data_IF_526043713650
#
_entry.id   IF_526043713650
#
_cell.length_a   1.000
_cell.length_b   1.000
_cell.length_c   1.000
_cell.angle_alpha   90.00
_cell.angle_beta   90.00
_cell.angle_gamma   90.00
#
_symmetry.space_group_name_H-M   'P 1'
#
loop_
_entity.id
_entity.type
_entity.pdbx_description
1 polymer ?
#
# COMPACT_ATOMS: atom_id res chain seq x y z
N UNK A 1 -34.42 -28.12 -80.11
CA UNK A 1 -34.59 -29.04 -78.51
C UNK A 1 -33.46 -28.66 -77.96
N UNK A 2 -34.14 -27.90 -77.12
CA UNK A 2 -32.87 -27.47 -76.28
C UNK A 2 -33.07 -27.96 -74.88
N UNK A 3 -31.45 -28.21 -74.32
CA UNK A 3 -31.06 -28.86 -73.57
C UNK A 3 -30.16 -28.22 -72.29
N UNK A 4 -31.02 -27.61 -71.08
CA UNK A 4 -30.54 -26.59 -70.43
C UNK A 4 -29.27 -26.96 -69.52
N UNK A 5 -28.34 -26.64 -69.76
CA UNK A 5 -27.50 -26.75 -68.88
C UNK A 5 -27.62 -26.31 -67.52
N UNK A 6 -27.80 -26.79 -66.41
CA UNK A 6 -27.52 -25.87 -64.63
C UNK A 6 -26.14 -25.99 -64.63
N UNK A 7 -25.51 -25.27 -64.27
CA UNK A 7 -23.95 -24.79 -63.89
C UNK A 7 -24.34 -24.44 -62.37
N UNK A 8 -23.83 -25.46 -61.52
CA UNK A 8 -23.70 -25.69 -60.01
C UNK A 8 -22.57 -24.53 -59.70
N UNK A 9 -22.73 -23.81 -59.12
CA UNK A 9 -21.52 -22.88 -58.26
C UNK A 9 -21.07 -23.07 -56.63
N UNK A 10 -20.24 -23.80 -57.15
CA UNK A 10 -19.65 -24.23 -55.78
C UNK A 10 -19.48 -22.59 -54.75
N UNK A 11 -19.86 -22.69 -53.71
CA UNK A 11 -19.27 -21.82 -52.94
C UNK A 11 -18.18 -22.14 -51.51
N UNK A 12 -16.83 -22.04 -52.04
CA UNK A 12 -15.93 -22.03 -50.90
C UNK A 12 -15.79 -21.20 -49.68
N UNK A 13 -16.32 -21.62 -48.89
CA UNK A 13 -16.78 -21.25 -47.14
C UNK A 13 -15.04 -21.19 -46.88
N UNK A 14 -14.08 -20.60 -46.77
CA UNK A 14 -12.81 -20.72 -46.34
C UNK A 14 -13.38 -20.31 -44.50
N UNK A 15 -13.18 -21.42 -44.07
CA UNK A 15 -13.27 -21.09 -42.29
C UNK A 15 -12.06 -20.69 -41.68
N UNK A 16 -11.27 -19.13 -41.89
CA UNK A 16 -10.33 -18.91 -41.01
C UNK A 16 -10.54 -18.96 -39.61
N UNK A 17 -9.91 -20.20 -38.56
CA UNK A 17 -9.41 -20.68 -37.83
C UNK A 17 -8.73 -19.66 -37.43
N UNK A 18 -8.65 -18.59 -36.79
CA UNK A 18 -7.89 -17.94 -35.54
C UNK A 18 -7.79 -18.38 -34.66
N UNK A 19 -6.32 -19.33 -34.52
CA UNK A 19 -6.03 -20.18 -33.26
C UNK A 19 -5.84 -18.65 -32.70
N UNK A 20 -6.69 -18.69 -31.41
CA UNK A 20 -6.22 -17.83 -30.38
C UNK A 20 -5.65 -18.71 -29.20
N UNK A 21 -3.69 -18.10 -29.46
CA UNK A 21 -2.95 -18.96 -28.46
C UNK A 21 -3.28 -17.91 -27.04
N UNK A 22 -4.09 -18.66 -25.97
CA UNK A 22 -4.65 -18.73 -24.70
C UNK A 22 -3.09 -19.32 -24.25
N UNK A 23 -2.55 -17.97 -24.05
CA UNK A 23 -1.08 -18.35 -23.04
C UNK A 23 -1.28 -19.26 -22.07
N UNK A 24 -1.21 -20.56 -21.68
CA UNK A 24 -1.56 -21.23 -20.49
C UNK A 24 -0.84 -20.80 -19.31
N UNK A 25 -1.70 -20.12 -18.30
CA UNK A 25 -0.98 -20.13 -17.06
C UNK A 25 -1.08 -20.99 -16.28
N UNK A 26 0.20 -21.07 -15.61
CA UNK A 26 0.28 -22.30 -15.03
C UNK A 26 0.52 -21.79 -13.28
N UNK A 27 -0.42 -22.90 -12.37
CA UNK A 27 -0.74 -22.28 -11.27
C UNK A 27 0.33 -23.34 -10.61
N UNK A 28 1.50 -23.03 -9.64
CA UNK A 28 1.70 -23.66 -8.66
C UNK A 28 1.51 -23.05 -7.10
N UNK A 29 1.55 -24.14 -6.68
CA UNK A 29 1.08 -23.64 -5.02
C UNK A 29 1.84 -24.45 -4.27
N UNK A 30 2.93 -24.21 -3.10
CA UNK A 30 3.66 -23.89 -1.76
C UNK A 30 3.32 -24.43 -1.13
N UNK A 31 3.55 -25.19 -0.09
CA UNK A 31 2.96 -25.75 1.50
C UNK A 31 4.09 -25.41 1.83
N UNK A 32 4.25 -24.45 3.43
CA UNK A 32 5.04 -24.70 4.76
C UNK A 32 4.37 -24.63 6.02
N UNK A 33 4.78 -25.78 6.62
CA UNK A 33 4.50 -25.59 7.85
C UNK A 33 5.43 -24.55 8.84
N UNK A 34 5.16 -23.99 9.54
CA UNK A 34 5.81 -23.15 10.48
C UNK A 34 5.27 -23.00 11.87
N UNK A 35 6.03 -22.22 12.51
CA UNK A 35 5.87 -22.33 14.36
C UNK A 35 5.07 -20.50 14.16
N UNK A 36 5.04 -20.54 15.63
CA UNK A 36 4.81 -18.69 15.60
C UNK A 36 5.04 -17.67 15.34
N UNK A 37 4.76 -17.03 14.53
CA UNK A 37 5.27 -15.56 14.30
C UNK A 37 6.51 -16.20 13.53
N UNK A 38 6.12 -16.92 12.34
CA UNK A 38 7.13 -16.90 11.00
C UNK A 38 7.01 -15.64 10.32
N UNK A 39 8.45 -15.48 9.94
CA UNK A 39 8.72 -14.71 8.90
C UNK A 39 8.80 -14.85 7.45
N UNK A 40 7.73 -14.35 6.62
CA UNK A 40 7.54 -14.45 4.99
C UNK A 40 7.81 -13.18 4.18
N UNK A 41 9.08 -13.82 3.17
CA UNK A 41 9.51 -12.73 2.60
C UNK A 41 8.98 -12.97 0.46
N UNK A 42 8.49 -12.22 0.12
CA UNK A 42 8.07 -12.08 -1.51
C UNK A 42 8.55 -10.63 -1.93
N UNK A 43 9.60 -11.39 -2.79
CA UNK A 43 10.03 -10.72 -4.11
C UNK A 43 9.39 -10.88 -5.28
N UNK A 44 8.93 -9.70 -6.02
CA UNK A 44 8.15 -10.50 -7.24
C UNK A 44 8.46 -8.96 -8.20
N UNK A 45 8.79 -8.89 -9.37
CA UNK A 45 8.79 -8.00 -10.06
C UNK A 45 7.78 -6.92 -10.56
N UNK A 46 6.80 -7.94 -11.34
CA UNK A 46 5.78 -7.86 -12.28
C UNK A 46 4.38 -8.48 -11.55
N UNK A 47 3.63 -8.28 -11.34
CA UNK A 47 2.15 -8.91 -10.91
C UNK A 47 1.76 -8.24 -9.45
N UNK A 48 0.88 -8.52 -9.32
CA UNK A 48 -0.15 -8.52 -7.72
C UNK A 48 1.10 -9.55 -6.58
N UNK A 49 0.64 -9.18 -5.42
CA UNK A 49 1.36 -9.98 -4.37
C UNK A 49 0.35 -9.27 -2.89
N UNK A 50 -0.90 -10.73 -3.14
CA UNK A 50 -1.96 -10.48 -1.72
C UNK A 50 -1.44 -11.27 -0.47
N UNK A 51 -1.69 -11.39 0.49
CA UNK A 51 -1.54 -11.72 1.73
C UNK A 51 -2.61 -11.63 2.68
N UNK A 52 -3.18 -12.25 3.11
CA UNK A 52 -4.33 -12.74 4.02
C UNK A 52 -3.74 -13.33 5.21
N UNK A 53 -4.79 -13.53 6.57
CA UNK A 53 -5.08 -14.69 7.40
C UNK A 53 -4.74 -16.17 6.92
N UNK A 54 -4.75 -16.77 7.32
CA UNK A 54 -5.29 -18.33 7.18
C UNK A 54 -5.62 -18.54 9.14
N UNK A 55 -6.51 -19.70 8.87
CA UNK A 55 -7.15 -20.33 10.87
C UNK A 55 -5.89 -21.03 10.90
N UNK A 56 -4.91 -21.51 10.56
CA UNK A 56 -3.99 -22.70 10.64
C UNK A 56 -2.37 -22.16 10.88
N UNK A 57 -1.46 -22.85 11.11
CA UNK A 57 0.31 -22.88 11.48
C UNK A 57 0.45 -23.05 9.77
N UNK A 58 -0.34 -22.65 8.30
CA UNK A 58 0.58 -23.52 7.31
C UNK A 58 0.38 -21.54 6.39
N UNK A 59 1.29 -22.29 5.89
CA UNK A 59 1.67 -20.79 5.00
C UNK A 59 1.51 -21.20 3.57
N UNK A 60 0.23 -20.64 2.73
CA UNK A 60 -0.06 -21.58 1.37
C UNK A 60 0.14 -20.19 0.06
N UNK A 61 1.11 -20.49 -0.42
CA UNK A 61 1.65 -19.72 -1.50
C UNK A 61 1.03 -20.15 -2.71
N UNK A 62 0.41 -19.69 -3.67
CA UNK A 62 0.09 -19.64 -5.12
C UNK A 62 0.36 -18.85 -5.30
N UNK A 63 1.26 -19.14 -6.25
CA UNK A 63 1.83 -18.27 -7.57
C UNK A 63 1.37 -18.78 -9.09
N UNK A 64 0.78 -17.67 -9.96
CA UNK A 64 0.02 -17.87 -10.79
C UNK A 64 1.23 -16.94 -11.86
N UNK A 65 1.76 -18.12 -13.14
CA UNK A 65 2.38 -17.49 -14.03
C UNK A 65 2.00 -16.97 -15.37
N UNK A 66 1.78 -16.11 -15.34
CA UNK A 66 1.67 -15.73 -17.11
C UNK A 66 2.47 -16.43 -18.66
N UNK A 67 3.70 -16.99 -18.24
CA UNK A 67 4.29 -17.29 -19.27
C UNK A 67 4.99 -18.20 -18.89
N UNK A 68 6.33 -18.65 -19.72
CA UNK A 68 7.41 -19.24 -19.32
C UNK A 68 8.54 -18.67 -19.02
N UNK A 69 8.51 -17.25 -19.06
CA UNK A 69 9.51 -16.32 -19.30
C UNK A 69 9.72 -15.53 -17.48
N UNK A 70 9.12 -16.10 -16.54
CA UNK A 70 9.43 -16.42 -15.16
C UNK A 70 9.51 -17.60 -14.46
N UNK A 71 10.29 -17.81 -13.33
CA UNK A 71 9.84 -19.02 -12.37
C UNK A 71 10.13 -18.67 -10.97
N UNK A 72 9.55 -19.62 -10.52
CA UNK A 72 9.32 -19.01 -9.00
C UNK A 72 10.60 -20.14 -8.01
N UNK A 73 11.27 -19.24 -7.62
CA UNK A 73 12.23 -19.52 -6.59
C UNK A 73 11.58 -19.88 -5.13
N UNK A 74 11.93 -20.35 -4.13
CA UNK A 74 11.40 -20.52 -2.95
C UNK A 74 12.76 -21.56 -2.09
N UNK A 75 12.85 -20.95 -0.81
CA UNK A 75 13.34 -21.80 0.50
C UNK A 75 12.76 -21.56 1.77
N UNK A 76 12.60 -22.43 2.44
CA UNK A 76 12.29 -22.28 3.71
C UNK A 76 13.35 -22.71 4.86
N UNK A 77 13.73 -21.38 5.75
CA UNK A 77 14.89 -22.23 6.76
C UNK A 77 14.37 -21.72 8.50
N UNK A 78 13.56 -23.12 8.91
CA UNK A 78 13.21 -22.85 10.20
C UNK A 78 11.70 -22.32 9.71
N UNK A 79 11.67 -21.07 10.26
CA UNK A 79 10.45 -20.01 10.57
C UNK A 79 10.20 -18.92 9.14
N UNK A 80 11.64 -19.44 8.85
CA UNK A 80 11.64 -18.19 7.23
C UNK A 80 11.08 -19.15 6.06
N UNK A 81 10.33 -17.91 5.60
CA UNK A 81 9.64 -18.66 3.59
C UNK A 81 10.19 -17.70 3.10
N UNK A 82 11.07 -17.79 1.92
CA UNK A 82 11.30 -16.98 1.21
C UNK A 82 10.92 -17.25 -0.03
N UNK A 83 10.40 -16.57 -1.04
CA UNK A 83 9.68 -16.81 -2.31
C UNK A 83 10.43 -15.21 -3.27
N UNK A 84 10.80 -15.54 -4.57
CA UNK A 84 11.13 -14.77 -4.96
C UNK A 84 10.58 -15.13 -6.94
N UNK A 85 10.20 -14.45 -7.28
CA UNK A 85 10.58 -14.54 -9.10
C UNK A 85 11.62 -14.08 -10.20
N UNK A 86 12.00 -15.29 -10.00
CA UNK A 86 13.06 -15.36 -10.87
C UNK A 86 12.72 -15.05 -12.31
N UNK A 87 12.92 -14.03 -13.53
CA UNK A 87 12.93 -13.49 -14.62
C UNK A 87 14.10 -13.86 -15.43
N UNK A 88 13.94 -14.50 -17.10
CA UNK A 88 14.34 -14.77 -17.86
C UNK A 88 14.31 -13.86 -18.28
N UNK A 89 15.59 -13.64 -19.41
CA UNK A 89 16.27 -12.61 -20.32
C UNK A 89 15.01 -12.18 -21.36
N UNK A 90 14.82 -11.24 -21.43
CA UNK A 90 13.60 -10.22 -22.07
C UNK A 90 12.20 -10.42 -21.86
N UNK A 91 12.27 -10.81 -20.24
CA UNK A 91 11.21 -10.85 -20.00
C UNK A 91 10.54 -9.62 -19.90
N UNK A 92 9.34 -8.95 -20.38
CA UNK A 92 8.72 -7.89 -20.06
C UNK A 92 7.27 -7.55 -18.96
N UNK A 93 6.92 -6.59 -18.61
CA UNK A 93 5.73 -6.80 -17.67
C UNK A 93 4.83 -7.55 -17.99
N UNK A 94 4.44 -8.13 -19.37
CA UNK A 94 3.56 -9.09 -19.71
C UNK A 94 3.64 -10.39 -19.24
N UNK A 95 4.95 -10.97 -20.13
CA UNK A 95 5.53 -12.22 -20.13
C UNK A 95 6.36 -12.52 -18.70
N UNK A 96 6.83 -11.57 -17.82
CA UNK A 96 7.43 -11.76 -16.34
C UNK A 96 6.41 -11.33 -15.67
N UNK A 97 5.03 -11.77 -15.85
CA UNK A 97 4.57 -11.58 -14.81
C UNK A 97 3.53 -13.12 -13.72
N UNK A 98 3.98 -12.45 -12.71
CA UNK A 98 3.71 -13.71 -11.46
C UNK A 98 2.51 -12.64 -10.60
N UNK A 99 1.54 -13.72 -10.95
CA UNK A 99 0.61 -13.37 -9.02
C UNK A 99 0.49 -13.95 -8.26
N UNK A 100 0.62 -13.24 -7.08
CA UNK A 100 0.93 -14.05 -5.54
C UNK A 100 -0.58 -14.13 -4.74
N UNK A 101 -1.12 -15.26 -4.30
CA UNK A 101 -1.95 -15.39 -3.43
C UNK A 101 -1.42 -16.10 -1.92
N UNK A 102 -1.58 -15.05 -1.19
CA UNK A 102 -0.92 -16.03 0.36
C UNK A 102 -1.79 -15.64 1.30
N UNK A 103 -1.59 -17.34 1.49
CA UNK A 103 -2.35 -17.35 2.97
C UNK A 103 -0.91 -17.43 4.25
N UNK A 104 -1.09 -16.83 5.19
CA UNK A 104 -0.48 -16.70 6.14
C UNK A 104 -0.87 -17.10 7.79
N UNK A 105 -0.61 -17.66 8.30
CA UNK A 105 -0.62 -17.41 10.04
C UNK A 105 -0.89 -15.67 10.38
N UNK A 106 -1.93 -15.47 11.26
CA UNK A 106 -2.34 -14.24 11.58
C UNK A 106 -1.05 -13.17 12.10
N UNK A 107 -0.39 -14.44 13.24
CA UNK A 107 0.67 -13.67 13.48
C UNK A 107 2.19 -13.59 13.22
N UNK A 108 2.18 -13.90 11.47
CA UNK A 108 3.33 -14.07 10.79
C UNK A 108 3.79 -12.62 10.54
N UNK A 109 5.01 -12.29 10.44
CA UNK A 109 5.56 -11.10 9.68
C UNK A 109 5.68 -11.17 8.26
N UNK A 110 5.17 -9.86 7.42
CA UNK A 110 5.23 -10.52 5.99
C UNK A 110 6.16 -9.07 5.57
N UNK A 111 7.07 -9.71 4.57
CA UNK A 111 8.13 -8.24 3.58
C UNK A 111 7.73 -8.88 2.31
N UNK A 112 6.98 -7.60 1.99
CA UNK A 112 6.39 -7.81 0.26
C UNK A 112 7.54 -6.69 -0.42
N UNK A 113 7.64 -6.88 -1.59
CA UNK A 113 8.54 -6.37 -2.57
C UNK A 113 8.05 -6.39 -4.29
N UNK A 114 7.96 -5.03 -4.85
CA UNK A 114 7.69 -5.31 -5.71
C UNK A 114 8.12 -4.38 -6.63
N UNK A 115 8.03 -4.18 -8.01
CA UNK A 115 8.74 -3.00 -9.08
C UNK A 115 7.38 -2.24 -9.05
N UNK A 116 6.88 -2.70 -9.79
CA UNK A 116 5.42 -2.07 -10.04
C UNK A 116 3.65 -3.09 -9.97
N UNK A 117 3.94 -4.11 -9.45
CA UNK A 117 2.54 -5.08 -8.90
C UNK A 117 1.97 -4.79 -7.95
N UNK A 118 0.82 -4.52 -7.81
CA UNK A 118 0.18 -4.05 -6.22
C UNK A 118 0.71 -4.98 -5.17
N UNK A 119 0.49 -4.41 -4.02
CA UNK A 119 1.14 -5.01 -2.93
C UNK A 119 -0.40 -4.86 -2.00
N UNK A 120 -0.68 -6.27 -1.56
CA UNK A 120 -1.87 -5.87 -0.61
C UNK A 120 -1.48 -6.61 0.65
N UNK A 121 -1.53 -6.19 1.67
CA UNK A 121 -1.46 -6.96 3.47
C UNK A 121 -2.99 -7.08 4.03
N UNK A 122 -3.49 -7.71 4.71
CA UNK A 122 -4.41 -7.64 5.35
C UNK A 122 -4.91 -8.52 6.07
N UNK A 123 -5.31 -8.11 7.56
CA UNK A 123 -6.17 -9.15 8.85
C UNK A 123 -4.67 -9.47 9.27
N UNK A 124 -3.38 -9.22 9.45
CA UNK A 124 -2.54 -9.39 10.08
C UNK A 124 -2.23 -8.89 11.69
N UNK A 125 -1.31 -9.68 12.61
CA UNK A 125 -1.29 -9.36 13.97
C UNK A 125 0.44 -8.73 14.36
N UNK A 126 1.12 -9.43 12.58
CA UNK A 126 2.63 -9.61 12.93
C UNK A 126 3.22 -8.13 11.76
N UNK A 127 3.88 -8.42 11.97
CA UNK A 127 5.47 -6.74 11.05
C UNK A 127 4.80 -6.57 10.05
N UNK A 128 3.93 -5.60 9.05
CA UNK A 128 4.29 -5.55 8.01
C UNK A 128 5.27 -4.83 7.26
N UNK A 129 6.22 -4.63 6.22
CA UNK A 129 6.69 -4.24 5.53
C UNK A 129 6.25 -4.17 3.97
N UNK A 130 6.61 -3.29 3.41
CA UNK A 130 5.97 -3.19 1.68
C UNK A 130 7.15 -2.04 1.28
N UNK A 131 7.41 -2.74 0.08
CA UNK A 131 8.47 -1.74 -1.28
C UNK A 131 8.64 -1.71 -1.85
N UNK A 132 8.55 -0.98 -2.56
CA UNK A 132 8.19 -0.70 -4.39
C UNK A 132 8.55 0.56 -5.30
N UNK A 133 8.90 0.41 -6.27
CA UNK A 133 9.00 1.60 -6.93
C UNK A 133 7.84 2.53 -7.70
N UNK A 134 7.39 1.24 -8.21
CA UNK A 134 5.45 2.39 -8.70
C UNK A 134 4.54 1.48 -8.44
N UNK A 135 4.31 0.47 -7.36
CA UNK A 135 3.54 -0.63 -6.46
C UNK A 135 2.59 0.39 -5.66
N UNK A 136 1.11 0.05 -6.38
CA UNK A 136 0.13 0.63 -5.58
C UNK A 136 0.08 -0.34 -3.98
N UNK A 137 0.11 0.24 -2.93
CA UNK A 137 0.28 -0.62 -1.91
C UNK A 137 -1.31 -0.33 -0.85
N UNK A 138 -1.69 -1.15 -0.90
CA UNK A 138 -2.87 -1.53 0.31
C UNK A 138 -2.70 -2.38 1.86
N UNK A 139 -2.44 -1.80 2.51
CA UNK A 139 -2.86 -2.41 4.34
C UNK A 139 -4.03 -2.08 4.76
N UNK A 140 -4.51 -3.87 5.37
CA UNK A 140 -5.40 -3.22 5.99
C UNK A 140 -6.15 -4.13 6.70
N UNK A 141 -6.93 -3.62 8.17
CA UNK A 141 -7.15 -4.41 9.01
C UNK A 141 -6.02 -4.45 10.28
N UNK A 142 -4.89 -4.05 10.33
CA UNK A 142 -3.25 -4.68 10.94
C UNK A 142 -3.64 -4.46 12.33
N UNK A 143 -3.41 -4.86 13.43
CA UNK A 143 -3.62 -4.53 14.96
C UNK A 143 -1.84 -4.75 15.71
N UNK A 144 -1.32 -4.43 16.88
CA UNK A 144 -0.64 -4.37 17.22
C UNK A 144 0.76 -5.07 16.70
N UNK A 145 0.82 -3.88 15.65
CA UNK A 145 1.99 -4.26 14.54
C UNK A 145 2.64 -3.06 14.47
N UNK A 146 3.67 -3.34 13.78
CA UNK A 146 4.75 -2.56 13.15
C UNK A 146 4.35 -2.49 11.30
N UNK A 147 4.16 -1.54 11.02
CA UNK A 147 3.59 -1.29 9.32
C UNK A 147 4.84 -0.13 8.86
N UNK A 148 5.56 -0.10 8.35
CA UNK A 148 6.38 0.10 7.92
C UNK A 148 6.71 -0.29 5.97
N UNK A 149 6.35 1.10 5.44
CA UNK A 149 6.17 1.11 3.82
C UNK A 149 7.32 2.44 3.73
N UNK A 150 7.90 1.86 1.92
CA UNK A 150 8.63 2.82 1.17
C UNK A 150 8.54 2.72 -0.29
N UNK A 151 8.22 4.04 -0.84
CA UNK A 151 7.43 3.66 -2.05
C UNK A 151 8.20 4.94 -2.94
N UNK A 152 8.50 4.86 -4.26
CA UNK A 152 9.34 6.15 -5.10
C UNK A 152 7.72 6.47 -5.61
N UNK A 153 6.74 5.88 -6.15
CA UNK A 153 5.84 6.27 -6.91
C UNK A 153 4.55 5.84 -6.88
N UNK A 154 4.29 4.99 -5.52
CA UNK A 154 2.95 4.41 -5.98
C UNK A 154 2.02 4.66 -4.46
N UNK A 155 0.79 4.98 -5.02
CA UNK A 155 -0.45 5.75 -4.15
C UNK A 155 -0.27 3.95 -2.99
N UNK A 156 0.40 4.64 -1.81
CA UNK A 156 -0.21 4.24 -0.36
C UNK A 156 -1.46 4.16 0.00
N UNK A 157 -2.22 3.19 0.87
CA UNK A 157 -3.43 3.19 1.10
C UNK A 157 -3.21 2.91 2.92
N UNK A 158 -3.42 3.31 3.52
CA UNK A 158 -3.41 2.37 5.12
C UNK A 158 -4.84 2.36 5.56
N UNK A 159 -5.77 1.12 6.29
CA UNK A 159 -7.02 1.18 6.67
C UNK A 159 -7.07 0.60 7.62
N UNK A 160 -7.91 1.14 8.73
CA UNK A 160 -8.26 0.32 9.98
C UNK A 160 -6.76 -0.34 10.77
N UNK A 161 -6.11 0.84 11.02
CA UNK A 161 -4.55 0.27 11.48
C UNK A 161 -5.02 0.86 13.10
N UNK A 162 -4.66 0.24 13.98
CA UNK A 162 -4.64 -0.17 15.49
C UNK A 162 -3.20 -0.11 16.68
N UNK A 163 -3.73 0.31 17.44
CA UNK A 163 -2.30 0.27 18.18
C UNK A 163 -1.19 -0.28 17.58
N UNK A 164 -0.77 0.55 16.44
CA UNK A 164 0.35 0.22 15.39
C UNK A 164 1.42 1.57 15.23
N UNK A 165 2.85 0.74 15.37
CA UNK A 165 3.30 1.78 15.15
C UNK A 165 4.14 1.82 13.21
N UNK A 166 3.11 3.28 12.64
CA UNK A 166 3.16 2.86 11.60
C UNK A 166 4.45 4.04 10.56
N UNK A 167 4.99 3.88 10.06
CA UNK A 167 6.28 4.49 9.53
C UNK A 167 6.00 4.32 7.75
N UNK A 168 5.95 5.83 6.93
CA UNK A 168 5.92 5.56 5.46
C UNK A 168 7.05 6.72 5.11
N UNK A 169 7.71 5.92 3.74
CA UNK A 169 8.02 7.21 3.29
C UNK A 169 7.78 7.09 1.94
N UNK A 170 7.31 8.23 1.16
CA UNK A 170 7.30 8.18 -0.04
C UNK A 170 8.28 8.99 -0.69
N UNK A 171 8.11 9.02 -2.13
CA UNK A 171 9.23 10.20 -2.89
C UNK A 171 7.97 11.05 -3.48
N UNK A 172 7.01 10.40 -4.42
CA UNK A 172 6.04 10.87 -5.07
C UNK A 172 4.53 10.44 -5.43
N UNK A 173 4.74 9.08 -4.60
CA UNK A 173 3.03 8.41 -4.18
C UNK A 173 2.46 9.33 -3.03
N UNK A 174 1.50 9.54 -3.17
CA UNK A 174 0.39 10.36 -2.16
C UNK A 174 0.16 8.89 -1.29
N UNK A 175 -0.22 9.50 -0.22
CA UNK A 175 -0.23 8.87 0.81
C UNK A 175 -1.84 9.07 1.76
N UNK A 176 -2.52 8.00 1.75
CA UNK A 176 -3.60 8.37 2.28
C UNK A 176 -3.80 7.24 3.33
N UNK A 177 -4.28 7.78 5.19
CA UNK A 177 -4.37 7.14 6.38
C UNK A 177 -5.74 7.45 6.34
N UNK A 178 -6.43 6.11 6.77
CA UNK A 178 -7.80 6.43 6.68
C UNK A 178 -8.14 5.37 7.98
N UNK A 179 -8.45 6.09 9.26
CA UNK A 179 -8.69 4.91 10.60
C UNK A 179 -7.58 4.92 11.41
N UNK A 180 -5.89 5.33 11.09
CA UNK A 180 -4.70 4.92 11.67
C UNK A 180 -4.32 5.62 12.67
N UNK A 181 -4.68 4.60 13.83
CA UNK A 181 -4.37 5.29 14.99
C UNK A 181 -3.65 4.34 16.09
N UNK A 182 -2.30 4.85 16.71
CA UNK A 182 -1.36 4.14 17.55
C UNK A 182 -0.07 4.99 17.98
N UNK A 183 0.45 4.41 18.62
CA UNK A 183 1.31 4.86 19.22
C UNK A 183 2.25 5.65 18.44
N UNK A 184 2.93 5.72 17.56
CA UNK A 184 3.44 6.51 16.79
C UNK A 184 2.88 6.24 15.26
N UNK A 185 2.51 7.37 14.59
CA UNK A 185 2.18 7.57 12.78
C UNK A 185 3.21 8.44 12.04
N UNK A 186 3.97 7.81 11.62
CA UNK A 186 4.95 9.03 10.93
C UNK A 186 4.69 8.72 9.49
N UNK A 187 4.56 10.07 8.33
CA UNK A 187 4.90 9.48 7.12
C UNK A 187 5.26 11.08 6.59
N UNK A 188 6.66 10.45 6.34
CA UNK A 188 7.19 11.37 5.25
C UNK A 188 7.07 11.28 4.07
N UNK A 189 6.90 12.65 3.12
CA UNK A 189 7.01 12.31 1.56
C UNK A 189 7.61 13.72 1.21
N UNK A 190 7.99 13.63 -0.01
CA UNK A 190 8.93 14.08 -0.90
C UNK A 190 7.74 15.26 -1.59
N UNK A 191 7.05 14.89 -2.70
CA UNK A 191 6.18 15.50 -3.04
C UNK A 191 4.74 15.33 -3.51
N UNK A 192 4.45 13.53 -2.75
CA UNK A 192 3.31 13.12 -2.78
C UNK A 192 2.46 14.34 -1.88
N UNK A 193 1.26 13.86 -1.72
CA UNK A 193 -0.35 14.68 -1.06
C UNK A 193 -0.20 13.66 -0.08
N UNK A 194 -0.55 14.07 0.88
CA UNK A 194 -0.38 13.26 2.68
C UNK A 194 -2.02 13.70 3.13
N UNK A 195 -3.13 12.55 3.38
CA UNK A 195 -4.16 12.62 3.26
C UNK A 195 -4.23 12.04 5.12
N UNK A 196 -4.63 12.41 5.97
CA UNK A 196 -5.26 11.26 6.84
C UNK A 196 -6.86 11.96 7.35
N UNK A 197 -7.64 10.89 7.70
CA UNK A 197 -8.88 11.01 8.44
C UNK A 197 -8.73 9.75 9.39
N UNK A 198 -8.77 10.41 10.72
CA UNK A 198 -9.24 9.66 11.66
C UNK A 198 -9.09 10.43 13.02
N UNK A 199 -9.35 10.41 13.92
CA UNK A 199 -9.51 10.68 15.68
C UNK A 199 -8.30 10.78 15.93
N UNK A 200 -6.89 10.72 15.36
CA UNK A 200 -5.89 10.66 16.83
C UNK A 200 -5.66 9.66 17.44
N UNK A 201 -6.51 8.65 17.75
CA UNK A 201 -6.66 8.13 18.56
C UNK A 201 -6.60 8.91 20.47
N UNK A 202 -6.36 7.96 21.38
CA UNK A 202 -6.31 8.51 23.05
C UNK A 202 -4.84 8.73 23.14
N UNK A 203 -3.85 8.23 22.45
CA UNK A 203 -2.36 8.79 22.77
C UNK A 203 -1.76 8.49 22.17
N UNK A 204 -0.56 9.01 21.45
CA UNK A 204 0.48 9.05 20.30
C UNK A 204 0.71 9.97 19.63
N UNK A 205 1.89 9.80 19.11
CA UNK A 205 2.47 11.06 18.32
C UNK A 205 2.53 10.85 16.93
N UNK A 206 1.83 11.88 16.58
CA UNK A 206 1.41 12.05 14.78
C UNK A 206 2.57 12.60 13.98
N UNK A 207 3.17 12.60 13.03
CA UNK A 207 3.84 13.45 12.00
C UNK A 207 4.00 13.02 10.77
N UNK A 208 3.11 14.00 9.94
CA UNK A 208 3.00 13.85 9.11
C UNK A 208 3.88 15.25 8.10
N UNK A 209 5.04 14.94 7.58
CA UNK A 209 5.48 16.05 6.60
C UNK A 209 5.84 15.36 5.28
N UNK A 210 5.35 16.94 4.22
CA UNK A 210 5.67 16.88 3.01
C UNK A 210 7.07 17.95 2.77
N UNK A 211 7.98 17.76 1.59
CA UNK A 211 8.54 19.17 1.05
C UNK A 211 7.78 19.65 0.34
N UNK A 212 7.31 19.27 -0.64
CA UNK A 212 6.61 20.19 -1.52
C UNK A 212 4.70 19.76 -1.40
N UNK A 213 4.65 18.35 -1.14
CA UNK A 213 2.98 18.10 -1.05
C UNK A 213 1.87 18.57 -0.17
N UNK A 214 0.86 18.76 -0.93
CA UNK A 214 0.08 18.99 0.60
C UNK A 214 -0.94 18.03 1.70
N UNK A 215 -0.64 18.90 3.14
CA UNK A 215 -1.09 17.92 3.72
C UNK A 215 -2.42 18.29 4.26
N UNK A 216 -3.30 17.22 4.41
CA UNK A 216 -4.98 17.23 4.47
C UNK A 216 -5.01 16.25 5.70
N UNK A 217 -5.62 16.68 6.91
CA UNK A 217 -5.87 16.22 8.17
C UNK A 217 -7.01 16.25 8.48
N UNK A 218 -8.38 15.31 8.59
CA UNK A 218 -9.49 15.21 8.92
C UNK A 218 -9.43 14.42 10.25
N UNK A 219 -10.15 15.68 11.43
CA UNK A 219 -10.46 14.73 12.49
C UNK A 219 -12.21 15.42 13.31
N UNK A 220 -12.94 14.30 13.84
CA UNK A 220 -14.15 14.80 14.84
C UNK A 220 -13.93 15.90 15.22
N UNK A 221 -15.17 16.84 15.86
CA UNK A 221 -15.12 17.71 17.06
C UNK A 221 -14.51 17.63 18.36
N UNK A 222 -14.43 16.18 18.87
CA UNK A 222 -14.20 15.45 19.91
C UNK A 222 -12.76 14.66 20.10
N UNK A 223 -12.24 15.47 18.55
CA UNK A 223 -10.64 14.58 19.28
C UNK A 223 -9.86 15.32 19.84
N UNK A 224 -8.74 14.49 20.80
CA UNK A 224 -7.99 15.33 21.79
C UNK A 224 -6.55 15.20 20.78
N UNK A 225 -6.19 16.84 20.95
CA UNK A 225 -4.52 16.72 20.17
C UNK A 225 -4.62 18.16 20.76
N UNK A 226 -2.90 18.19 20.81
CA UNK A 226 -2.17 19.08 20.63
C UNK A 226 -1.12 19.07 19.63
N UNK A 227 -2.12 19.77 18.77
CA UNK A 227 -1.20 20.66 17.35
C UNK A 227 -0.38 21.37 16.77
N UNK A 228 0.44 21.29 16.22
CA UNK A 228 1.45 21.95 15.69
C UNK A 228 1.45 21.53 14.16
N UNK A 229 1.14 23.34 13.00
CA UNK A 229 0.97 22.73 11.64
C UNK A 229 1.86 23.98 11.51
N UNK A 230 2.88 23.87 10.46
CA UNK A 230 3.89 24.55 9.48
C UNK A 230 3.77 24.98 8.34
N UNK A 231 3.80 25.63 7.40
CA UNK A 231 4.15 25.45 6.07
C UNK A 231 5.32 26.95 6.00
N UNK A 232 6.63 26.19 5.14
CA UNK A 232 7.75 27.02 4.89
C UNK A 232 7.03 28.41 3.94
N UNK A 233 6.47 28.04 3.30
CA UNK A 233 6.47 28.79 1.53
C UNK A 233 4.99 28.73 1.51
N UNK A 234 3.96 27.76 1.59
CA UNK A 234 2.41 27.24 1.12
C UNK A 234 1.51 27.89 2.83
N UNK A 235 0.29 27.99 2.34
CA UNK A 235 -0.56 28.40 3.43
C UNK A 235 -1.06 27.33 4.27
N UNK A 236 -1.29 27.76 5.71
CA UNK A 236 -1.59 26.63 7.01
C UNK A 236 -3.81 26.88 7.27
N UNK A 237 -4.65 26.39 6.94
CA UNK A 237 -5.39 26.53 7.33
C UNK A 237 -6.15 25.41 8.14
N UNK A 238 -7.01 26.01 9.16
CA UNK A 238 -7.14 24.89 10.49
C UNK A 238 -9.21 25.95 10.85
N UNK A 239 -10.12 24.36 10.52
CA UNK A 239 -11.56 24.68 11.03
C UNK A 239 -11.88 24.20 12.31
N UNK A 240 -10.71 24.59 13.12
CA UNK A 240 -11.05 24.13 14.98
C UNK A 240 -11.03 25.79 15.46
N UNK A 241 -11.82 25.38 16.75
CA UNK A 241 -11.18 26.17 17.70
C UNK A 241 -10.54 26.13 18.51
N UNK A 242 -8.91 26.04 18.58
CA UNK A 242 -8.14 25.51 19.12
C UNK A 242 -7.50 26.84 20.26
N UNK A 243 -7.06 26.20 21.57
CA UNK A 243 -6.85 26.73 22.97
C UNK A 243 -5.14 27.22 22.27
N UNK A 244 -4.73 28.42 22.09
CA UNK A 244 -3.62 29.12 21.89
C UNK A 244 -2.23 28.16 21.97
N UNK A 245 -1.69 28.13 22.17
CA UNK A 245 0.08 27.62 22.60
C UNK A 245 0.90 28.88 22.06
N UNK A 246 1.70 29.44 22.92
CA UNK A 246 3.08 29.75 22.23
C UNK A 246 3.86 29.49 21.21
N UNK A 247 3.80 29.60 20.10
CA UNK A 247 5.38 29.35 19.25
C UNK A 247 6.18 29.92 19.59
N UNK A 248 7.27 29.19 19.93
CA UNK A 248 8.45 30.03 19.61
C UNK A 248 9.60 30.40 18.48
N UNK A 249 8.86 30.47 17.36
CA UNK A 249 9.29 31.22 16.15
C UNK A 249 8.18 32.41 16.26
N UNK A 250 8.89 33.20 15.04
CA UNK A 250 8.42 34.35 14.49
C UNK A 250 7.87 33.98 12.94
N UNK A 251 6.29 33.54 12.76
CA UNK A 251 6.01 33.04 11.62
C UNK A 251 5.10 34.04 11.05
N UNK A 252 5.46 33.67 9.41
CA UNK A 252 4.36 34.82 8.88
C UNK A 252 2.81 34.03 8.75
N UNK A 253 2.03 35.46 9.04
CA UNK A 253 0.57 35.52 9.42
C UNK A 253 0.08 33.76 7.62
N UNK A 254 -0.83 33.33 8.79
CA UNK A 254 -1.33 32.20 7.98
C UNK A 254 -0.40 30.92 6.92
N UNK A 255 1.05 31.06 7.71
CA UNK A 255 2.10 30.33 7.87
C UNK A 255 2.31 28.95 8.87
N UNK A 256 1.57 29.05 10.16
CA UNK A 256 1.46 28.17 10.94
C UNK A 256 0.55 28.33 12.16
N UNK A 257 -0.06 27.54 12.60
CA UNK A 257 -1.00 27.76 13.66
C UNK A 257 -0.19 26.72 15.02
N UNK A 258 -0.42 26.74 15.76
CA UNK A 258 -0.23 26.00 17.27
C UNK A 258 -1.12 26.22 18.42
N UNK A 259 -1.65 25.25 19.05
CA UNK A 259 -2.73 25.02 19.86
C UNK A 259 -3.55 23.70 20.27
N UNK A 260 -3.77 23.39 21.46
CA UNK A 260 -4.65 22.28 21.54
C UNK A 260 -6.29 22.63 21.48
N UNK A 261 -6.89 20.63 21.62
CA UNK A 261 -7.99 20.98 21.29
C UNK A 261 -8.47 19.28 22.68
N UNK A 262 -9.92 19.55 23.65
CA UNK A 262 -9.65 18.85 24.32
C UNK A 262 -8.96 19.03 25.76
N UNK A 263 -8.86 17.48 25.69
CA UNK A 263 -7.41 17.00 26.54
C UNK A 263 -5.84 17.11 26.55
N UNK A 264 -5.77 17.44 25.18
CA UNK A 264 -4.43 16.91 24.26
C UNK A 264 -3.74 15.75 24.56
N UNK A 265 -4.69 14.89 24.29
CA UNK A 265 -4.19 13.65 24.55
C UNK A 265 -3.05 12.73 22.95
N UNK A 266 -3.43 13.11 21.69
CA UNK A 266 -2.30 13.07 21.54
C UNK A 266 -1.01 14.20 20.52
N UNK A 267 -0.21 14.01 20.41
CA UNK A 267 0.56 15.20 20.07
C UNK A 267 0.25 14.87 17.85
N UNK A 268 0.36 15.87 17.38
CA UNK A 268 0.18 16.11 16.25
C UNK A 268 0.91 17.23 15.43
N UNK A 269 1.91 16.68 14.68
CA UNK A 269 2.62 17.83 13.88
C UNK A 269 2.74 17.68 13.08
N UNK A 270 2.30 18.47 11.90
CA UNK A 270 1.70 18.77 10.14
C UNK A 270 2.84 19.43 9.90
N UNK A 271 4.14 19.39 9.04
CA UNK A 271 5.08 19.83 8.36
C UNK A 271 5.16 20.14 6.74
N UNK A 272 4.76 21.34 6.13
CA UNK A 272 5.25 20.77 4.82
C UNK A 272 6.75 22.69 4.23
N UNK A 273 7.45 22.11 4.02
CA UNK A 273 8.09 22.98 3.19
C UNK A 273 7.15 24.40 1.83
N UNK A 274 6.63 23.77 1.10
CA UNK A 274 5.93 24.69 0.50
C UNK A 274 4.32 23.89 -0.14
N UNK A 275 3.88 23.18 0.42
CA UNK A 275 2.41 22.36 0.22
C UNK A 275 1.57 23.50 1.03
N UNK A 276 0.12 23.22 0.73
CA UNK A 276 -0.87 23.91 1.85
C UNK A 276 -0.76 22.30 3.08
N UNK A 277 -1.03 23.12 4.37
CA UNK A 277 -1.63 22.53 4.81
C UNK A 277 -2.87 22.54 5.49
N UNK A 278 -4.12 21.94 5.54
CA UNK A 278 -5.43 21.86 5.95
C UNK A 278 -5.99 21.23 7.34
N UNK A 279 -6.22 21.54 8.30
CA UNK A 279 -6.48 20.71 9.78
C UNK A 279 -8.52 20.93 9.42
N UNK A 280 -8.81 19.90 8.71
CA UNK A 280 -10.36 19.87 8.69
C UNK A 280 -11.38 19.88 9.87
N UNK A 281 -12.40 19.86 9.42
CA UNK A 281 -13.40 19.22 10.79
C UNK A 281 -14.30 18.15 9.74
N UNK A 282 -14.37 17.00 10.33
CA UNK A 282 -15.26 16.24 10.26
C UNK A 282 -16.68 16.46 9.82
#
# INVERSE_FOLDING_TARGET
MESAQRAARLVSVAILSTAICASAQVRKEFRYTVGPRAAISITNQYGPISVKPSTGTQVVVTAILHSDRAEVDQSQSGNRVDILSHLFFEATPETGRVDYEVLVPADASVTLRSATGPLRAEGLHGDVSLEGSQAKMDVLEISDAHVHIKTLNGLVTLTNIHNGHVEVTSVSGDVVLHSVSGPLVQVNSTSGKIRYDGDFGSSGEYYLASHTGDIEASAPNDASIDVTARSVRGQVENDFLLEPKHTPFVVKAGSAFAGTMNKAASSVRLFSFSGKIHLKKR
#
